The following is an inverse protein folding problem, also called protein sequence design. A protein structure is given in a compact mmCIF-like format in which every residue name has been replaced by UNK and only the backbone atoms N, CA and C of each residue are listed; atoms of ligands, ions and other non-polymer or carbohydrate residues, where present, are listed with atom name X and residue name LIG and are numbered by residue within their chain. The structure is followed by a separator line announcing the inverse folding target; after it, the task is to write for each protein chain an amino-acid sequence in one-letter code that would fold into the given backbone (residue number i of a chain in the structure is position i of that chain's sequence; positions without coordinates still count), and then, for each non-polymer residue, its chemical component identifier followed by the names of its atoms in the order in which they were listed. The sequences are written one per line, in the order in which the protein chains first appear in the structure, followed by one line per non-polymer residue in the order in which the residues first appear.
data_IF_630901462393
#
_entry.id   IF_630901462393
#
_cell.length_a   1.000
_cell.length_b   1.000
_cell.length_c   1.000
_cell.angle_alpha   90.00
_cell.angle_beta   90.00
_cell.angle_gamma   90.00
#
_symmetry.space_group_name_H-M   'P 1'
#
loop_
_entity.id
_entity.type
_entity.pdbx_description
1 polymer ?
#
# COMPACT_ATOMS: atom_id res chain seq x y z
N UNK A 1 21.80 5.59 -8.61
CA UNK A 1 20.81 5.00 -8.21
C UNK A 1 20.11 5.12 -7.05
N UNK A 2 19.99 4.83 -6.24
CA UNK A 2 19.57 5.68 -4.56
C UNK A 2 18.22 6.95 -4.77
N UNK A 3 18.76 7.96 -5.26
CA UNK A 3 18.08 8.49 -5.71
C UNK A 3 16.66 8.71 -6.56
N UNK A 4 16.90 7.72 -7.37
CA UNK A 4 16.08 7.54 -8.30
C UNK A 4 15.09 5.96 -7.91
N UNK A 5 15.36 5.24 -6.96
CA UNK A 5 14.71 4.53 -6.34
C UNK A 5 13.83 5.31 -5.23
N UNK A 6 14.17 6.01 -4.55
CA UNK A 6 13.64 7.13 -3.49
C UNK A 6 12.04 8.05 -4.54
N UNK A 7 12.94 8.11 -5.50
CA UNK A 7 11.93 8.92 -6.14
C UNK A 7 10.37 8.04 -7.03
N UNK A 8 11.01 7.36 -7.18
CA UNK A 8 10.15 5.86 -7.53
C UNK A 8 8.85 5.26 -6.87
N UNK A 9 9.88 5.39 -5.50
CA UNK A 9 9.12 4.66 -4.57
C UNK A 9 8.24 5.78 -3.74
N UNK A 10 8.51 6.50 -4.15
CA UNK A 10 7.38 7.43 -3.33
C UNK A 10 6.31 7.97 -4.43
N UNK A 11 6.69 7.83 -5.43
CA UNK A 11 6.01 8.02 -6.54
C UNK A 11 4.73 6.76 -6.51
N UNK A 12 5.19 5.71 -6.54
CA UNK A 12 4.34 4.27 -6.76
C UNK A 12 3.57 4.45 -5.32
N UNK A 13 4.19 4.90 -4.32
CA UNK A 13 3.42 5.05 -2.97
C UNK A 13 1.95 5.86 -3.11
N UNK A 14 2.55 7.33 -3.72
CA UNK A 14 1.48 8.46 -3.55
C UNK A 14 0.41 7.96 -4.80
N UNK A 15 0.37 7.67 -5.80
CA UNK A 15 -0.18 6.45 -6.40
C UNK A 15 -1.01 6.02 -6.23
N UNK A 16 -0.53 4.62 -5.44
CA UNK A 16 -1.13 3.68 -4.80
C UNK A 16 -2.13 4.13 -3.82
N UNK A 17 -1.68 4.90 -3.06
CA UNK A 17 -2.49 5.37 -1.87
C UNK A 17 -4.00 6.19 -2.48
N UNK A 18 -3.54 7.10 -3.57
CA UNK A 18 -4.69 7.85 -4.21
C UNK A 18 -5.79 6.64 -4.85
N UNK A 19 -5.43 5.52 -5.14
CA UNK A 19 -6.06 4.70 -5.90
C UNK A 19 -7.20 3.61 -4.69
N UNK A 20 -6.69 3.19 -4.15
CA UNK A 20 -6.49 2.17 -2.85
C UNK A 20 -7.37 2.82 -1.76
N UNK A 21 -6.85 3.50 -1.00
CA UNK A 21 -7.29 4.58 -0.04
C UNK A 21 -7.81 5.82 -0.04
N UNK A 22 -7.58 6.77 -1.22
CA UNK A 22 -8.44 7.73 -1.70
C UNK A 22 -9.90 7.64 -2.49
N UNK A 23 -9.54 6.47 -3.22
CA UNK A 23 -10.90 6.00 -4.23
C UNK A 23 -11.41 5.03 -3.70
N UNK A 24 -11.16 3.57 -3.64
CA UNK A 24 -11.97 2.24 -3.98
C UNK A 24 -12.43 2.20 -1.91
N UNK A 25 -11.25 2.16 -1.28
CA UNK A 25 -11.64 2.11 0.31
C UNK A 25 -12.95 2.97 0.37
N UNK A 26 -13.01 4.39 0.36
CA UNK A 26 -14.34 5.11 0.18
C UNK A 26 -15.15 4.54 -0.54
N UNK A 27 -15.51 4.08 -1.98
CA UNK A 27 -16.46 3.32 -2.47
C UNK A 27 -17.18 2.34 -1.77
N UNK A 28 -16.07 1.29 -1.24
CA UNK A 28 -16.99 0.05 -0.18
C UNK A 28 -17.31 0.93 1.19
N UNK A 29 -17.04 1.34 1.33
CA UNK A 29 -17.52 2.54 2.95
C UNK A 29 -18.89 2.55 2.74
N UNK A 30 -19.37 3.63 1.44
CA UNK A 30 -20.66 3.65 1.07
C UNK A 30 -21.74 2.68 1.70
N UNK A 31 -21.35 1.56 1.73
CA UNK A 31 -21.84 0.03 1.52
C UNK A 31 -21.37 -0.74 3.02
N UNK A 32 -20.02 -0.69 2.88
CA UNK A 32 -19.69 -1.97 4.40
C UNK A 32 -19.14 -0.78 4.90
N UNK A 33 -18.82 -1.88 6.45
CA UNK A 33 -18.00 -1.48 7.81
C UNK A 33 -16.50 -1.40 6.87
N UNK A 34 -15.68 -0.27 7.88
CA UNK A 34 -14.69 0.09 8.07
C UNK A 34 -13.69 -0.95 7.66
N UNK A 35 -13.99 -2.39 8.58
CA UNK A 35 -12.81 -3.28 8.72
C UNK A 35 -13.24 -4.16 7.75
N UNK A 36 -14.60 -4.59 6.85
CA UNK A 36 -14.56 -4.90 5.56
C UNK A 36 -14.02 -4.43 4.16
N UNK A 37 -14.21 -2.79 4.62
CA UNK A 37 -13.70 -2.08 3.20
C UNK A 37 -12.35 -2.45 3.36
N UNK A 38 -11.24 -2.43 4.49
CA UNK A 38 -10.48 -2.58 4.75
C UNK A 38 -9.54 -3.87 4.22
N UNK A 39 -10.10 -4.88 4.79
CA UNK A 39 -9.99 -5.88 4.41
C UNK A 39 -10.06 -6.41 2.99
N UNK A 40 -11.18 -6.23 2.44
CA UNK A 40 -12.02 -5.92 0.65
C UNK A 40 -10.38 -5.37 0.04
N UNK A 41 -10.07 -4.59 0.38
CA UNK A 41 -8.76 -3.23 -0.60
C UNK A 41 -7.89 -3.94 -0.30
N UNK A 42 -7.31 -4.80 0.31
CA UNK A 42 -6.10 -5.63 1.03
C UNK A 42 -6.00 -6.89 0.14
N UNK A 43 -7.07 -7.64 -0.42
CA UNK A 43 -7.51 -8.63 -0.43
C UNK A 43 -7.49 -8.39 -2.29
N UNK A 44 -7.56 -7.21 -2.75
CA UNK A 44 -6.89 -6.57 -4.51
C UNK A 44 -5.84 -6.30 -4.38
N UNK A 45 -5.36 -5.51 -3.37
CA UNK A 45 -3.43 -4.70 -3.27
C UNK A 45 -2.69 -6.02 -3.03
N UNK A 46 -2.89 -6.81 -2.02
CA UNK A 46 -1.71 -7.29 -1.92
C UNK A 46 -1.07 -8.56 -3.62
N UNK A 47 -2.58 -9.52 -4.26
CA UNK A 47 -2.16 -10.06 -4.90
C UNK A 47 -1.45 -9.23 -6.41
N UNK A 48 -1.82 -7.86 -6.37
CA UNK A 48 -1.75 -6.78 -7.19
C UNK A 48 0.37 -6.81 -7.46
N UNK A 49 0.73 -7.09 -6.41
CA UNK A 49 2.39 -6.66 -5.77
C UNK A 49 3.01 -8.26 -6.94
N UNK A 50 2.23 -9.23 -6.52
CA UNK A 50 2.60 -10.38 -7.69
C UNK A 50 3.21 -10.10 -8.80
N UNK A 51 2.54 -8.96 -9.40
CA UNK A 51 2.78 -8.30 -11.06
C UNK A 51 4.34 -7.86 -10.55
N UNK A 52 4.31 -6.95 -9.98
CA UNK A 52 5.53 -5.83 -9.72
C UNK A 52 6.65 -6.86 -9.45
N UNK A 53 6.76 -7.88 -8.51
CA UNK A 53 7.60 -8.56 -7.81
C UNK A 53 6.84 -10.10 -7.65
N UNK A 54 7.33 -10.79 -8.60
CA UNK A 54 6.38 -12.44 -8.85
C UNK A 54 7.07 -13.49 -7.63
N UNK A 55 7.33 -12.97 -6.60
CA UNK A 55 7.92 -14.10 -4.86
C UNK A 55 6.45 -13.94 -4.44
N UNK A 56 6.37 -15.01 -3.58
CA UNK A 56 4.86 -15.35 -2.78
C UNK A 56 5.70 -14.37 -1.45
N UNK A 57 6.10 -14.16 -1.03
CA UNK A 57 6.77 -13.12 0.32
C UNK A 57 6.11 -12.05 -0.54
N UNK A 58 6.06 -11.14 -1.76
CA UNK A 58 5.44 -10.21 -2.06
C UNK A 58 3.79 -10.69 -1.62
N UNK A 59 2.99 -11.14 -1.00
CA UNK A 59 1.55 -11.48 -0.41
C UNK A 59 1.62 -10.96 0.55
N UNK A 60 2.61 -10.88 1.65
CA UNK A 60 2.86 -10.12 2.67
C UNK A 60 2.30 -8.77 2.43
N UNK A 61 2.46 -8.03 1.75
CA UNK A 61 2.35 -6.62 1.63
C UNK A 61 0.52 -6.48 1.80
N UNK A 62 0.07 -7.95 1.86
CA UNK A 62 -1.64 -7.45 2.89
C UNK A 62 -1.89 -6.80 4.36
N UNK A 63 -0.70 -7.65 4.88
CA UNK A 63 -0.40 -6.67 6.14
C UNK A 63 -0.34 -5.39 6.77
N UNK A 64 0.89 -4.68 5.62
CA UNK A 64 0.90 -3.56 5.81
C UNK A 64 0.29 -2.40 5.53
N UNK A 65 -0.52 -3.01 4.53
CA UNK A 65 -1.82 -2.56 4.13
C UNK A 65 -3.15 -2.57 4.61
N UNK A 66 -2.98 -3.53 5.59
CA UNK A 66 -4.35 -3.54 6.59
C UNK A 66 -4.31 -1.69 7.76
N UNK A 67 -2.52 -1.81 7.81
CA UNK A 67 -2.06 -0.10 8.87
C UNK A 67 -2.61 0.39 8.01
N UNK A 68 -2.38 1.06 6.48
CA UNK A 68 -2.62 1.69 5.52
C UNK A 68 -4.09 2.45 5.52
N UNK A 69 -4.96 0.99 5.53
CA UNK A 69 -6.33 0.83 5.28
C UNK A 69 -7.00 1.78 6.96
N UNK A 70 -6.53 0.97 8.18
CA UNK A 70 -6.79 1.64 9.40
C UNK A 70 -6.52 3.51 9.50
N UNK A 71 -5.00 3.49 9.05
CA UNK A 71 -4.86 5.11 9.07
C UNK A 71 -5.51 6.04 8.45
N UNK A 72 -6.23 5.76 7.12
CA UNK A 72 -6.80 6.22 6.34
C UNK A 72 -8.56 6.32 6.92
N UNK A 73 -8.64 5.38 7.80
CA UNK A 73 -9.67 5.88 8.25
C UNK A 73 -10.05 6.55 9.94
N UNK A 74 -8.83 5.97 10.63
CA UNK A 74 -8.78 7.03 11.67
C UNK A 74 -7.91 8.74 11.36
N UNK A 75 -7.38 9.15 10.23
CA UNK A 75 -7.33 10.53 9.70
C UNK A 75 -8.30 11.22 8.86
N UNK A 76 -8.87 10.88 8.17
CA UNK A 76 -9.78 10.94 7.08
C UNK A 76 -9.37 11.49 6.22
N UNK A 77 -7.65 11.20 5.89
CA UNK A 77 -6.73 11.39 4.70
C UNK A 77 -6.30 10.60 4.25
N UNK A 78 -5.21 10.53 2.93
CA UNK A 78 -4.36 9.48 2.76
C UNK A 78 -3.47 9.54 3.15
N UNK A 79 -2.61 11.03 3.58
CA UNK A 79 -0.98 11.60 4.08
C UNK A 79 -0.19 10.21 4.87
N UNK A 80 -0.89 10.06 6.12
CA UNK A 80 -0.44 9.35 6.85
C UNK A 80 -0.25 7.61 6.29
N UNK A 81 -0.95 7.26 5.65
CA UNK A 81 -0.81 6.32 4.54
C UNK A 81 0.33 5.92 3.39
N UNK A 82 0.18 6.94 2.71
CA UNK A 82 1.50 7.71 1.63
C UNK A 82 3.04 7.42 3.19
N UNK A 83 3.05 8.19 3.65
CA UNK A 83 3.92 8.47 4.71
C UNK A 83 4.40 6.51 5.35
N UNK A 84 3.53 6.14 5.40
CA UNK A 84 3.77 4.54 6.31
C UNK A 84 4.13 3.86 4.98
N UNK A 85 3.78 3.77 3.73
CA UNK A 85 3.94 3.11 2.69
C UNK A 85 5.24 3.06 2.17
N UNK A 86 5.53 4.92 2.19
CA UNK A 86 6.79 5.02 1.56
C UNK A 86 7.82 4.77 2.12
N UNK A 87 8.30 4.79 3.34
CA UNK A 87 8.68 4.37 4.62
C UNK A 87 8.68 2.79 4.59
N UNK A 88 7.98 1.87 4.27
CA UNK A 88 8.07 0.59 3.83
C UNK A 88 8.66 -0.36 2.68
N UNK A 89 8.29 1.01 2.11
CA UNK A 89 9.41 0.85 0.08
C UNK A 89 10.68 1.24 0.96
N UNK A 90 10.86 2.43 0.92
CA UNK A 90 12.40 2.06 1.73
C UNK A 90 13.49 1.03 2.33
N UNK A 91 12.38 0.81 3.53
CA UNK A 91 12.38 -0.89 4.55
C UNK A 91 12.94 -1.88 3.56
N UNK A 92 11.72 -2.03 2.71
CA UNK A 92 12.42 -3.16 1.82
C UNK A 92 13.29 -3.14 0.45
N UNK A 93 13.61 -1.96 0.46
CA UNK A 93 15.01 -1.86 -0.30
C UNK A 93 16.86 -2.30 0.53
N UNK A 94 16.33 -2.60 1.66
CA UNK A 94 17.69 -3.10 2.80
C UNK A 94 17.64 -4.35 2.95
N UNK A 95 16.23 -4.82 3.06
CA UNK A 95 15.74 -5.60 4.11
C UNK A 95 15.28 -7.07 2.90
N UNK A 96 14.77 -7.09 2.16
CA UNK A 96 14.30 -7.53 0.44
C UNK A 96 15.38 -7.07 -0.29
N UNK A 97 16.45 -6.97 -0.65
CA UNK A 97 17.30 -6.59 -1.88
C UNK A 97 16.57 -7.82 -3.19
N UNK A 98 15.98 -7.31 -3.85
CA UNK A 98 15.75 -7.99 -4.80
C UNK A 98 16.75 -8.03 -5.75
N UNK A 99 17.48 -9.23 -6.25
CA UNK A 99 18.62 -9.38 -7.59
C UNK A 99 18.52 -8.27 -8.26
N UNK A 100 17.60 -7.32 -8.56
CA UNK A 100 17.19 -6.81 -9.81
C UNK A 100 16.93 -5.06 -9.66
#
# INVERSE_FOLDING_TARGET
LVLKLIISGLAAAVAEEIFFRGWMQPMLRKRYSAAVSIVAVNLVFAPLHLIAAPYFISLLTFFPGLIMGWLRERYGNILPSIIFHFLGNVWSIWFFPSPF
#
